data_IF_769486380447
#
_entry.id   IF_769486380447
#
_cell.length_a   1.000
_cell.length_b   1.000
_cell.length_c   1.000
_cell.angle_alpha   90.00
_cell.angle_beta   90.00
_cell.angle_gamma   90.00
#
_symmetry.space_group_name_H-M   'P 1'
#
loop_
_entity.id
_entity.type
_entity.pdbx_description
1 polymer ?
#
# COMPACT_ATOMS: atom_id res chain seq x y z
N UNK A 1 -6.91 12.97 10.45
CA UNK A 1 -5.76 12.95 9.71
C UNK A 1 -5.51 13.82 8.44
N UNK A 2 -4.48 14.41 8.23
CA UNK A 2 -4.60 14.64 6.47
C UNK A 2 -3.63 14.61 5.90
N UNK A 3 -4.07 14.20 4.92
CA UNK A 3 -3.32 13.78 3.73
C UNK A 3 -2.57 14.67 2.05
N UNK A 4 -1.69 14.37 2.13
CA UNK A 4 -1.15 15.62 1.20
C UNK A 4 -0.91 14.75 0.07
N UNK A 5 -1.47 15.19 -1.23
CA UNK A 5 -1.09 15.21 -2.76
C UNK A 5 0.04 16.12 -3.32
N UNK A 6 0.77 15.76 -3.68
CA UNK A 6 1.71 17.19 -4.41
C UNK A 6 1.62 16.69 -5.80
N UNK A 7 1.59 18.07 -6.63
CA UNK A 7 2.21 18.28 -8.34
C UNK A 7 3.53 18.95 -7.88
N UNK A 8 4.30 18.06 -8.36
CA UNK A 8 5.45 18.79 -8.48
C UNK A 8 5.74 18.76 -10.06
N UNK A 9 6.76 19.34 -10.23
CA UNK A 9 7.73 19.89 -11.38
C UNK A 9 8.97 19.18 -11.65
N UNK A 10 9.09 17.91 -11.08
CA UNK A 10 10.64 17.78 -11.13
C UNK A 10 11.22 17.75 -12.10
N UNK A 11 13.27 17.73 -11.39
CA UNK A 11 13.74 17.81 -12.66
C UNK A 11 13.99 16.17 -13.51
N UNK A 12 14.30 15.98 -14.21
CA UNK A 12 14.27 14.52 -14.99
C UNK A 12 14.84 13.36 -14.22
N UNK A 13 16.16 13.87 -13.45
CA UNK A 13 16.71 13.06 -12.25
C UNK A 13 15.34 12.70 -11.00
N UNK A 14 15.14 13.78 -10.78
CA UNK A 14 13.90 13.52 -9.63
C UNK A 14 12.97 13.23 -9.88
N UNK A 15 12.07 13.38 -11.47
CA UNK A 15 11.21 12.62 -11.77
C UNK A 15 11.93 10.75 -11.62
N UNK A 16 12.81 10.34 -12.22
CA UNK A 16 12.99 9.12 -12.42
C UNK A 16 12.90 8.45 -10.84
N UNK A 17 13.85 9.21 -9.87
CA UNK A 17 13.51 8.83 -8.57
C UNK A 17 12.09 8.65 -8.09
N UNK A 18 10.86 9.22 -8.41
CA UNK A 18 9.99 9.60 -7.73
C UNK A 18 9.31 8.21 -8.44
N UNK A 19 9.26 7.95 -9.71
CA UNK A 19 8.96 7.22 -10.52
C UNK A 19 9.39 5.42 -9.44
N UNK A 20 10.67 5.70 -9.38
CA UNK A 20 11.36 4.37 -8.47
C UNK A 20 10.81 3.87 -7.57
N UNK A 21 10.62 5.44 -6.67
CA UNK A 21 9.83 5.20 -5.47
C UNK A 21 8.32 4.53 -5.67
N UNK A 22 7.63 4.91 -6.57
CA UNK A 22 6.12 4.41 -7.16
C UNK A 22 5.73 2.91 -7.25
N UNK A 23 7.07 2.25 -8.10
CA UNK A 23 6.74 1.18 -8.43
C UNK A 23 7.33 0.07 -7.33
N UNK A 24 8.24 0.59 -6.34
CA UNK A 24 8.41 -0.37 -5.26
C UNK A 24 7.26 -0.31 -4.08
N UNK A 25 6.75 0.78 -4.51
CA UNK A 25 5.34 0.64 -3.97
C UNK A 25 4.43 0.22 -3.80
N UNK A 26 4.28 -0.35 -5.01
CA UNK A 26 3.39 -1.01 -6.27
C UNK A 26 3.66 -2.60 -6.19
N UNK A 27 5.25 -2.90 -5.43
CA UNK A 27 5.59 -4.08 -5.85
C UNK A 27 4.97 -4.53 -4.06
N UNK A 28 5.18 -3.43 -2.97
CA UNK A 28 4.96 -3.40 -1.92
C UNK A 28 3.17 -3.92 -1.77
N UNK A 29 2.50 -2.92 -2.33
CA UNK A 29 1.12 -3.21 -2.08
C UNK A 29 0.39 -4.44 -2.57
N UNK A 30 0.76 -4.93 -3.67
CA UNK A 30 0.81 -5.96 -4.44
C UNK A 30 1.54 -7.44 -3.39
N UNK A 31 2.43 -7.10 -2.87
CA UNK A 31 3.13 -8.14 -2.03
C UNK A 31 2.11 -8.22 -0.83
N UNK A 32 1.84 -7.28 -0.03
CA UNK A 32 0.85 -7.40 1.33
C UNK A 32 -0.68 -8.04 0.80
N UNK A 33 -0.98 -7.71 -0.23
CA UNK A 33 -2.62 -8.17 -0.82
C UNK A 33 -2.39 -9.95 -0.90
N UNK A 34 -1.14 -10.16 -1.58
CA UNK A 34 -0.63 -11.98 -2.22
C UNK A 34 -0.67 -12.56 -0.15
N UNK A 35 0.31 -11.47 0.54
CA UNK A 35 0.23 -12.55 1.08
C UNK A 35 -0.84 -12.50 2.22
N UNK A 36 -1.72 -11.89 2.53
CA UNK A 36 -3.44 -11.61 3.07
C UNK A 36 -3.83 -12.91 2.13
N UNK A 37 -4.32 -13.23 0.78
CA UNK A 37 -4.40 -13.93 0.10
C UNK A 37 -4.44 -15.11 0.83
N UNK A 38 -2.65 -15.30 0.36
CA UNK A 38 -2.26 -16.78 0.71
C UNK A 38 -2.49 -17.46 2.28
N UNK A 39 -2.37 -16.68 3.26
CA UNK A 39 -2.52 -16.57 4.66
C UNK A 39 -3.95 -17.45 4.33
N UNK A 40 -5.11 -16.49 4.24
CA UNK A 40 -6.58 -16.82 3.95
C UNK A 40 -6.85 -18.07 3.54
N UNK A 41 -6.27 -18.16 2.73
CA UNK A 41 -6.76 -19.56 1.62
C UNK A 41 -5.68 -20.87 1.78
N UNK A 42 -4.49 -20.62 2.80
CA UNK A 42 -3.79 -21.75 3.43
C UNK A 42 -4.44 -22.30 4.80
N UNK A 43 -4.83 -21.03 5.55
CA UNK A 43 -5.07 -21.82 6.91
C UNK A 43 -5.91 -20.82 7.85
N UNK A 44 -6.60 -20.25 6.74
CA UNK A 44 -8.12 -18.97 7.26
C UNK A 44 -7.83 -18.09 7.85
N UNK A 45 -6.23 -17.71 7.85
CA UNK A 45 -5.98 -16.56 8.77
C UNK A 45 -5.58 -15.82 8.53
N UNK A 46 -6.44 -14.63 9.03
CA UNK A 46 -6.67 -12.94 8.71
C UNK A 46 -5.73 -12.38 9.12
N UNK A 47 -4.71 -11.92 8.44
CA UNK A 47 -3.73 -10.76 9.09
C UNK A 47 -4.54 -9.38 8.76
N UNK A 48 -3.74 -9.23 9.63
CA UNK A 48 -4.11 -7.20 10.42
C UNK A 48 -3.42 -6.39 10.02
N UNK A 49 -4.24 -5.15 10.12
CA UNK A 49 -3.16 -4.06 9.50
C UNK A 49 -1.64 -4.00 10.49
N UNK A 50 -1.75 -3.81 11.79
CA UNK A 50 -0.30 -4.20 12.84
C UNK A 50 0.24 -4.78 12.26
N UNK A 51 0.01 -6.46 12.23
CA UNK A 51 0.66 -7.50 11.26
C UNK A 51 1.70 -7.02 10.59
N UNK A 52 1.10 -6.80 9.48
CA UNK A 52 1.82 -6.27 8.42
C UNK A 52 2.85 -4.94 8.42
N UNK A 53 2.24 -4.34 8.93
CA UNK A 53 3.02 -2.88 10.15
C UNK A 53 4.13 -2.78 10.25
N UNK A 54 4.13 -4.30 11.16
CA UNK A 54 5.50 -4.82 11.94
C UNK A 54 6.14 -5.29 10.96
N UNK A 55 5.77 -5.52 9.60
CA UNK A 55 7.13 -6.15 9.01
C UNK A 55 7.91 -5.44 8.09
N UNK A 56 7.53 -4.18 8.14
CA UNK A 56 8.19 -3.30 7.64
C UNK A 56 9.83 -2.51 8.07
N UNK A 57 10.09 -2.99 9.34
CA UNK A 57 11.36 -2.45 9.63
C UNK A 57 12.34 -4.15 8.77
N UNK A 58 11.52 -5.08 8.86
CA UNK A 58 12.44 -6.25 8.22
C UNK A 58 12.82 -6.27 6.85
N UNK A 59 11.46 -5.41 5.72
CA UNK A 59 11.97 -5.28 4.59
C UNK A 59 12.78 -4.05 4.12
N UNK A 60 13.05 -3.70 5.25
CA UNK A 60 14.03 -2.76 5.11
C UNK A 60 15.69 -2.83 5.25
N UNK A 61 15.55 -3.63 6.15
CA UNK A 61 16.49 -4.32 6.51
C UNK A 61 17.19 -5.44 4.95
N UNK A 62 16.29 -5.83 4.87
CA UNK A 62 16.34 -6.89 3.63
C UNK A 62 16.35 -6.71 2.34
N UNK A 63 15.84 -5.45 1.70
CA UNK A 63 15.51 -4.78 0.45
C UNK A 63 16.31 -3.30 0.83
N UNK A 64 17.33 -2.93 0.44
CA UNK A 64 17.81 -1.78 0.76
C UNK A 64 17.29 -0.33 -0.14
N UNK A 65 16.83 -1.38 -1.12
CA UNK A 65 15.77 -0.43 -2.10
C UNK A 65 14.73 0.61 -1.17
N UNK A 66 14.36 0.06 -0.32
CA UNK A 66 12.91 0.48 0.63
C UNK A 66 13.49 1.31 1.50
N UNK A 67 14.91 1.58 2.07
CA UNK A 67 15.56 2.55 3.13
C UNK A 67 15.66 4.12 2.77
N UNK A 68 15.49 4.04 1.32
CA UNK A 68 15.22 5.65 0.70
C UNK A 68 13.96 6.33 0.59
N UNK A 69 12.63 5.42 0.92
CA UNK A 69 11.24 5.74 0.92
C UNK A 69 11.31 5.95 3.03
N UNK A 70 10.60 7.41 2.72
CA UNK A 70 10.10 7.90 4.01
C UNK A 70 9.15 6.85 4.45
N UNK A 71 9.28 6.51 5.97
CA UNK A 71 8.47 5.51 6.76
C UNK A 71 6.97 5.72 6.62
N UNK A 72 6.75 7.03 6.53
CA UNK A 72 5.13 7.38 6.62
C UNK A 72 4.77 7.02 5.40
N UNK A 73 5.59 6.93 3.87
CA UNK A 73 4.65 6.45 2.77
C UNK A 73 4.49 5.11 2.81
N UNK A 74 5.71 4.06 3.38
CA UNK A 74 5.76 2.30 3.31
C UNK A 74 4.52 2.47 4.29
N UNK A 75 4.27 3.11 5.41
CA UNK A 75 2.79 2.71 6.21
C UNK A 75 1.71 3.14 5.46
N UNK A 76 1.55 4.50 4.77
CA UNK A 76 0.08 4.67 3.91
C UNK A 76 -0.02 3.66 2.82
N UNK A 77 1.62 2.68 2.22
CA UNK A 77 1.05 1.52 1.44
C UNK A 77 0.48 0.67 1.97
N UNK A 78 0.64 0.17 3.73
CA UNK A 78 0.23 -0.63 4.49
C UNK A 78 -0.82 -0.48 4.51
N UNK A 79 -1.47 0.42 4.67
CA UNK A 79 -2.57 1.16 5.02
C UNK A 79 -4.23 0.98 4.20
N UNK A 80 -3.34 1.22 2.62
CA UNK A 80 -4.18 1.10 1.65
C UNK A 80 -4.22 -0.56 0.78
N UNK A 81 -3.20 -0.97 1.25
CA UNK A 81 -3.87 -2.71 1.16
C UNK A 81 -4.85 -3.13 2.10
N UNK A 82 -4.73 -2.89 3.72
CA UNK A 82 -5.32 -2.89 4.59
C UNK A 82 -7.39 -2.64 4.01
N UNK A 83 -7.32 -1.04 3.53
CA UNK A 83 -8.68 -0.68 2.90
C UNK A 83 -9.27 -1.41 1.89
N UNK A 84 -8.25 -2.54 1.47
CA UNK A 84 -8.84 -2.74 0.54
C UNK A 84 -9.40 -4.05 0.95
N UNK A 85 -8.47 -4.78 1.80
CA UNK A 85 -9.34 -5.96 2.26
C UNK A 85 -10.46 -5.57 3.31
N UNK A 86 -10.70 -4.66 3.93
CA UNK A 86 -11.76 -4.06 4.78
C UNK A 86 -12.74 -3.95 3.73
N UNK A 87 -13.00 -3.31 2.97
CA UNK A 87 -13.71 -3.26 1.65
C UNK A 87 -14.34 -4.51 1.48
N UNK A 88 -13.37 -5.07 1.08
CA UNK A 88 -13.35 -7.04 0.48
C UNK A 88 -14.39 -7.41 1.92
N UNK A 89 -14.01 -7.75 2.91
CA UNK A 89 -14.54 -8.04 4.02
C UNK A 89 -15.92 -7.82 4.22
N UNK A 90 -16.25 -5.68 3.62
CA UNK A 90 -17.88 -5.15 3.89
C UNK A 90 -18.48 -6.11 2.80
N UNK A 91 -17.95 -6.53 1.54
CA UNK A 91 -18.72 -7.10 0.25
C UNK A 91 -18.98 -8.90 0.33
N UNK A 92 -18.53 -9.34 1.66
CA UNK A 92 -18.75 -10.74 1.64
C UNK A 92 -20.47 -10.49 2.79
N UNK A 93 -19.69 -9.93 4.06
CA UNK A 93 -20.99 -9.57 4.29
C UNK A 93 -22.02 -9.03 4.16
N UNK A 94 -22.00 -8.09 3.29
CA UNK A 94 -23.17 -7.50 2.49
C UNK A 94 -23.92 -8.87 1.60
N UNK A 95 -22.84 -9.35 0.64
CA UNK A 95 -23.99 -10.62 0.19
C UNK A 95 -24.18 -12.09 0.77
N UNK A 96 -23.59 -11.60 1.89
CA UNK A 96 -24.56 -12.80 3.08
C UNK A 96 -25.83 -12.47 3.34
N UNK A 97 -25.97 -10.94 3.55
CA UNK A 97 -27.53 -10.19 3.94
C UNK A 97 -28.31 -10.01 2.83
N UNK A 98 -28.07 -10.58 1.72
CA UNK A 98 -28.95 -10.56 0.27
C UNK A 98 -28.59 -9.56 -0.75
N UNK A 99 -27.25 -8.69 -0.11
CA UNK A 99 -27.58 -7.36 -1.10
C UNK A 99 -26.25 -7.95 -2.24
N UNK A 100 -26.82 -7.52 -3.53
CA UNK A 100 -26.09 -8.11 -4.95
C UNK A 100 -25.15 -7.41 -4.77
N UNK A 101 -23.50 -8.12 -4.43
CA UNK A 101 -22.53 -7.42 -4.58
C UNK A 101 -21.23 -8.56 -5.42
N UNK A 102 -20.39 -8.63 -5.95
CA UNK A 102 -18.83 -9.31 -6.34
C UNK A 102 -18.02 -9.45 -5.32
N UNK A 103 -17.96 -10.59 -4.40
CA UNK A 103 -17.23 -10.35 -3.51
C UNK A 103 -15.98 -11.09 -4.07
N UNK A 104 -14.79 -10.35 -4.76
CA UNK A 104 -13.77 -10.95 -5.29
C UNK A 104 -12.27 -10.45 -4.75
N UNK A 105 -11.66 -10.78 -4.21
CA UNK A 105 -10.45 -10.73 -3.58
C UNK A 105 -10.01 -9.15 -4.17
N UNK A 106 -9.08 -8.37 -3.26
CA UNK A 106 -8.52 -6.90 -3.69
C UNK A 106 -7.41 -7.56 -4.76
N UNK A 107 -7.87 -6.55 -5.92
CA UNK A 107 -6.65 -6.67 -7.00
C UNK A 107 -5.34 -6.39 -7.14
N UNK A 108 -4.60 -6.89 -7.96
CA UNK A 108 -3.06 -6.29 -7.86
C UNK A 108 -3.00 -5.23 -8.28
N UNK A 109 -1.80 -4.64 -8.50
CA UNK A 109 -2.08 -3.00 -9.43
C UNK A 109 -1.26 -3.24 -10.41
N UNK A 110 -1.23 -3.49 -11.80
CA UNK A 110 -0.51 -3.04 -12.83
C UNK A 110 0.50 -1.79 -12.46
N UNK A 111 1.44 -2.23 -13.29
CA UNK A 111 2.74 -1.76 -14.22
C UNK A 111 2.25 -0.08 -13.88
N UNK A 112 2.78 1.01 -13.50
CA UNK A 112 2.10 2.27 -14.26
C UNK A 112 0.59 2.71 -13.38
N UNK A 113 0.17 1.79 -12.44
CA UNK A 113 -1.20 1.92 -11.98
C UNK A 113 -1.29 2.25 -10.36
N UNK A 114 0.28 2.94 -9.82
CA UNK A 114 0.42 3.43 -8.54
C UNK A 114 0.84 4.60 -8.44
N UNK A 115 0.05 5.79 -8.31
CA UNK A 115 0.68 6.88 -9.12
C UNK A 115 0.60 7.89 -8.04
N UNK A 116 0.61 8.02 -6.33
CA UNK A 116 0.41 9.10 -5.71
C UNK A 116 1.58 7.94 -4.65
N UNK A 117 2.44 9.38 -4.35
CA UNK A 117 2.71 9.06 -2.80
C UNK A 117 2.17 9.80 -1.71
N UNK A 118 1.40 9.30 -0.75
CA UNK A 118 0.61 9.75 0.36
C UNK A 118 1.80 10.28 1.53
N UNK A 119 1.38 11.33 2.14
CA UNK A 119 2.80 11.65 3.46
C UNK A 119 1.12 11.79 4.57
N UNK A 120 0.34 10.73 5.55
CA UNK A 120 -0.58 10.84 6.32
C UNK A 120 -0.33 12.12 7.65
N UNK A 121 0.89 12.69 7.45
CA UNK A 121 1.07 13.62 8.70
C UNK A 121 1.75 14.98 7.57
N UNK A 122 1.98 15.96 8.58
CA UNK A 122 2.30 17.47 7.94
C UNK A 122 3.99 16.88 7.94
N UNK A 123 4.58 16.18 7.40
CA UNK A 123 6.38 15.94 7.40
C UNK A 123 6.50 16.17 5.91
N UNK A 124 5.59 16.58 5.23
CA UNK A 124 5.42 17.11 3.68
C UNK A 124 6.90 17.83 3.46
N UNK A 125 7.49 18.31 4.23
CA UNK A 125 8.53 19.01 4.41
C UNK A 125 9.86 18.39 3.55
N UNK A 126 10.12 17.10 3.88
CA UNK A 126 10.83 16.66 2.71
C UNK A 126 10.79 16.91 1.29
N UNK A 127 9.14 16.77 0.60
CA UNK A 127 9.09 17.27 -0.03
C UNK A 127 9.94 18.85 -0.86
N UNK A 128 10.54 19.13 -0.09
CA UNK A 128 11.20 21.00 -0.79
C UNK A 128 11.99 21.08 -0.93
N UNK A 129 12.72 19.61 -0.91
CA UNK A 129 14.34 19.51 -1.33
C UNK A 129 13.86 18.66 -3.03
#
# INVERSE_FOLDING_TARGET
MKAYKFRLYPSAEQEERLNEQLELCRELYNSLLLERRYAYRGSKKSLTYNHQQNEIPELKNTFDEYRNIHSQVLQDVVRRADRAYQNFYRRIREKKQGVKQKAGFPRLKGKGRYRSLTYPQSSFTLMEN
#
